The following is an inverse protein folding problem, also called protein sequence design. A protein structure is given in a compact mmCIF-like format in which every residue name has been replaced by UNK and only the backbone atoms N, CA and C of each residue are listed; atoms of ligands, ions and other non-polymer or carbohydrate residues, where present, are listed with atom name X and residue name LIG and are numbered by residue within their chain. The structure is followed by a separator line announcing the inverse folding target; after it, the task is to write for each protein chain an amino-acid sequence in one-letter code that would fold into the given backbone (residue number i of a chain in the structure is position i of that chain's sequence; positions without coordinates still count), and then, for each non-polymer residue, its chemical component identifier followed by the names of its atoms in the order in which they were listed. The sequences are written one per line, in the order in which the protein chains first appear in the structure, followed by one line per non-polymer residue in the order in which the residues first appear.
data_IF_516380690953
#
_entry.id   IF_516380690953
#
_cell.length_a   1.000
_cell.length_b   1.000
_cell.length_c   1.000
_cell.angle_alpha   90.00
_cell.angle_beta   90.00
_cell.angle_gamma   90.00
#
_symmetry.space_group_name_H-M   'P 1'
#
loop_
_entity.id
_entity.type
_entity.pdbx_description
1 polymer ?
#
# COMPACT_ATOMS: atom_id res chain seq x y z
N UNK A 1 24.86 4.97 -9.62
CA UNK A 1 23.85 4.50 -9.00
C UNK A 1 22.20 4.81 -9.40
N UNK A 2 21.35 3.44 -9.38
CA UNK A 2 19.96 3.53 -10.38
C UNK A 2 18.98 4.70 -9.59
N UNK A 3 17.83 5.19 -10.40
CA UNK A 3 16.82 5.56 -9.56
C UNK A 3 16.06 4.92 -8.60
N UNK A 4 16.28 3.60 -8.77
CA UNK A 4 15.62 2.60 -8.34
C UNK A 4 16.27 2.18 -6.74
N UNK A 5 17.32 2.30 -6.48
CA UNK A 5 18.20 2.48 -5.93
C UNK A 5 17.95 3.58 -4.57
N UNK A 6 18.34 4.59 -5.32
CA UNK A 6 17.97 5.92 -4.59
C UNK A 6 16.64 6.08 -3.85
N UNK A 7 15.44 5.63 -4.39
CA UNK A 7 14.15 5.14 -3.55
C UNK A 7 13.87 4.19 -2.64
N UNK A 8 14.81 3.28 -2.90
CA UNK A 8 14.78 2.26 -1.74
C UNK A 8 15.21 2.62 -0.46
N UNK A 9 16.22 3.42 -0.55
CA UNK A 9 17.29 3.69 0.62
C UNK A 9 16.38 4.78 1.13
N UNK A 10 15.91 5.84 0.26
CA UNK A 10 14.63 6.95 0.84
C UNK A 10 13.38 6.33 1.64
N UNK A 11 13.06 5.15 1.32
CA UNK A 11 12.26 4.42 1.54
C UNK A 11 12.64 3.82 3.06
N UNK A 12 13.53 3.08 2.85
CA UNK A 12 14.31 2.83 4.17
C UNK A 12 14.83 3.76 5.39
N UNK A 13 14.68 4.81 4.87
CA UNK A 13 15.30 5.99 6.17
C UNK A 13 13.62 6.71 6.72
N UNK A 14 12.41 6.21 5.90
CA UNK A 14 11.28 6.90 5.76
C UNK A 14 10.14 5.90 6.43
N UNK A 15 10.51 5.15 7.52
CA UNK A 15 8.93 4.11 7.76
C UNK A 15 7.71 4.46 7.38
N UNK A 16 7.95 5.67 8.25
CA UNK A 16 6.14 6.35 8.01
C UNK A 16 5.33 6.71 6.72
N UNK A 17 6.64 6.64 5.63
CA UNK A 17 6.55 7.02 3.84
C UNK A 17 5.78 5.36 3.28
N UNK A 18 7.29 4.67 3.90
CA UNK A 18 6.88 3.20 3.39
C UNK A 18 5.39 2.89 3.67
N UNK A 19 5.04 3.07 5.13
CA UNK A 19 3.40 2.34 5.21
C UNK A 19 2.83 2.88 4.60
N UNK A 20 2.71 4.71 4.34
CA UNK A 20 1.52 4.93 3.91
C UNK A 20 1.41 4.61 2.28
N UNK A 21 2.44 4.48 1.55
CA UNK A 21 2.85 3.94 0.57
C UNK A 21 2.47 2.02 0.56
N UNK A 22 3.01 1.43 1.60
CA UNK A 22 1.95 0.15 1.39
C UNK A 22 0.51 -0.22 1.82
N UNK A 23 0.31 1.15 2.34
CA UNK A 23 -1.24 1.25 2.58
C UNK A 23 -1.97 1.49 1.77
N UNK A 24 -1.51 2.66 0.25
CA UNK A 24 -2.48 3.06 -0.18
C UNK A 24 -2.05 2.81 -1.67
N UNK A 25 -1.01 2.05 -2.21
CA UNK A 25 -1.17 1.59 -3.47
C UNK A 25 -1.85 0.45 -3.74
N UNK A 26 -2.27 -0.79 -2.40
CA UNK A 26 -2.89 -1.77 -2.59
C UNK A 26 -4.45 -1.23 -2.90
N UNK A 27 -5.13 -0.17 -1.97
CA UNK A 27 -6.05 0.46 -1.99
C UNK A 27 -6.57 0.85 -3.17
N UNK A 28 -5.87 1.45 -3.67
CA UNK A 28 -6.23 2.53 -5.40
C UNK A 28 -5.91 1.49 -5.95
N UNK A 29 -5.53 0.03 -5.98
CA UNK A 29 -5.21 -0.74 -6.79
C UNK A 29 -6.80 -1.45 -6.64
N UNK A 30 -7.82 -1.88 -6.01
CA UNK A 30 -8.86 -2.64 -5.48
C UNK A 30 -9.64 -1.94 -5.80
N UNK A 31 -9.44 -0.27 -5.47
CA UNK A 31 -10.73 0.32 -6.10
C UNK A 31 -10.61 0.72 -7.66
N UNK A 32 -9.53 0.56 -7.91
CA UNK A 32 -9.44 0.91 -9.70
C UNK A 32 -9.82 -0.05 -10.52
N UNK A 33 -9.94 -1.11 -9.55
CA UNK A 33 -10.32 -2.58 -9.84
C UNK A 33 -11.92 -2.97 -10.14
N UNK A 34 -12.20 -2.54 -9.02
CA UNK A 34 -13.64 -2.46 -8.94
C UNK A 34 -14.45 -0.95 -9.73
N UNK A 35 -14.29 -0.27 -9.82
CA UNK A 35 -14.14 0.95 -10.85
C UNK A 35 -14.42 0.51 -12.42
N UNK A 36 -13.30 -0.21 -12.50
CA UNK A 36 -13.13 -1.22 -14.01
C UNK A 36 -14.12 -1.87 -14.11
N UNK A 37 -14.84 -2.62 -13.17
CA UNK A 37 -15.87 -3.55 -13.14
C UNK A 37 -17.27 -3.12 -12.72
N UNK A 38 -17.45 -1.36 -13.10
CA UNK A 38 -18.48 -1.09 -13.28
C UNK A 38 -19.52 -0.67 -11.89
N UNK A 39 -18.56 -0.83 -10.54
CA UNK A 39 -19.03 -0.31 -9.38
C UNK A 39 -18.67 1.34 -9.01
N UNK A 40 -19.21 1.55 -7.88
CA UNK A 40 -19.45 2.57 -7.45
C UNK A 40 -18.15 3.16 -6.46
N UNK A 41 -17.35 4.34 -6.42
CA UNK A 41 -16.14 4.14 -5.90
C UNK A 41 -17.07 4.28 -4.29
N UNK A 42 -17.93 4.49 -4.10
CA UNK A 42 -19.00 4.18 -2.66
C UNK A 42 -18.80 3.19 -2.23
N UNK A 43 -19.11 2.33 -3.32
CA UNK A 43 -19.30 1.04 -2.77
C UNK A 43 -18.28 -0.12 -2.62
N UNK A 44 -16.87 0.67 -2.99
CA UNK A 44 -15.44 -0.24 -3.25
C UNK A 44 -14.38 0.34 -2.25
N UNK A 45 -14.64 1.87 -2.04
CA UNK A 45 -13.11 2.75 -0.91
C UNK A 45 -13.54 1.79 0.40
N UNK A 46 -14.62 1.78 1.04
CA UNK A 46 -14.41 0.78 2.12
C UNK A 46 -13.71 -0.25 2.11
N UNK A 47 -13.70 -1.51 1.03
CA UNK A 47 -13.00 -2.93 1.54
C UNK A 47 -11.44 -2.37 0.59
N UNK A 48 -11.78 -1.40 -0.51
CA UNK A 48 -9.80 -0.87 -0.77
C UNK A 48 -9.24 -0.09 0.56
N UNK A 49 -9.82 0.54 1.41
CA UNK A 49 -9.50 0.78 2.60
C UNK A 49 -9.06 0.11 3.41
N UNK A 50 -9.23 -0.90 3.78
CA UNK A 50 -9.31 -2.52 4.86
C UNK A 50 -8.46 -3.02 3.72
N UNK A 51 -8.45 -3.19 2.67
CA UNK A 51 -7.40 -4.09 2.06
C UNK A 51 -5.98 -3.63 2.14
N UNK A 52 -5.61 -2.17 2.04
CA UNK A 52 -4.56 -1.20 2.16
C UNK A 52 -4.41 -1.28 3.37
N UNK A 53 -5.40 -1.03 4.91
CA UNK A 53 -4.79 -1.57 6.20
C UNK A 53 -4.19 -2.54 6.54
N UNK A 54 -4.90 -3.38 5.94
CA UNK A 54 -4.34 -4.92 6.41
C UNK A 54 -2.75 -5.24 5.90
N UNK A 55 -2.95 -5.27 4.22
CA UNK A 55 -1.42 -4.79 3.37
C UNK A 55 -0.43 -4.53 4.19
N UNK A 56 -0.34 -3.05 4.88
CA UNK A 56 0.51 -2.50 5.59
C UNK A 56 0.83 -2.45 6.65
N UNK A 57 -0.18 -3.35 7.44
CA UNK A 57 0.09 -4.02 8.87
C UNK A 57 0.85 -5.29 8.44
N UNK A 58 0.35 -6.25 7.61
CA UNK A 58 0.64 -7.91 7.51
C UNK A 58 2.00 -7.47 6.78
N UNK A 59 2.64 -6.56 6.07
CA UNK A 59 4.19 -6.51 5.88
C UNK A 59 5.23 -5.91 7.00
N UNK A 60 4.27 -4.63 7.77
CA UNK A 60 5.02 -4.14 8.85
C UNK A 60 5.47 -5.24 9.86
N UNK A 61 4.86 -5.98 10.14
CA UNK A 61 4.62 -7.07 11.19
C UNK A 61 5.85 -8.35 10.16
N UNK A 62 5.44 -8.64 9.41
CA UNK A 62 6.60 -9.49 8.76
C UNK A 62 8.24 -8.94 8.88
N UNK A 63 7.86 -7.44 8.32
CA UNK A 63 9.23 -6.67 8.61
C UNK A 63 10.00 -7.08 9.72
N UNK A 64 9.32 -7.03 11.01
CA UNK A 64 9.71 -6.89 12.35
C UNK A 64 10.00 -8.62 12.82
N UNK A 65 9.46 -9.37 12.03
CA UNK A 65 9.88 -10.74 12.48
C UNK A 65 10.74 -11.26 12.14
N UNK A 66 11.10 -10.66 10.67
CA UNK A 66 12.71 -11.54 9.59
C UNK A 66 13.77 -10.16 10.01
N UNK A 67 13.52 -9.16 10.76
CA UNK A 67 14.63 -8.42 11.24
C UNK A 67 15.56 -8.65 12.02
#
# INVERSE_FOLDING_TARGET
MSSIDAVNELLAERPTLSFVLLMTVPAFVYIAVGIADGRSVASVAPSGATIGATFAVVTTVLRRVFE
#
